data_IF_059828521963
#
_entry.id   IF_059828521963
#
_cell.length_a   1.000
_cell.length_b   1.000
_cell.length_c   1.000
_cell.angle_alpha   90.00
_cell.angle_beta   90.00
_cell.angle_gamma   90.00
#
_symmetry.space_group_name_H-M   'P 1'
#
loop_
_entity.id
_entity.type
_entity.pdbx_description
1 polymer ?
#
# COMPACT_ATOMS: atom_id res chain seq x y z
N UNK A 1 -7.08 -13.72 5.66
CA UNK A 1 -6.72 -12.12 5.58
C UNK A 1 -6.63 -11.98 3.48
N UNK A 2 -6.94 -11.09 3.17
CA UNK A 2 -6.97 -10.37 1.88
C UNK A 2 -5.46 -10.62 1.54
N UNK A 3 -4.96 -10.71 0.58
CA UNK A 3 -3.58 -10.93 -0.16
C UNK A 3 -3.29 -9.66 -0.02
N UNK A 4 -2.33 -9.41 1.41
CA UNK A 4 -1.22 -7.75 1.21
C UNK A 4 -0.98 -7.51 -0.37
N UNK A 5 -1.35 -6.30 -0.36
CA UNK A 5 -1.18 -5.52 -1.81
C UNK A 5 -0.05 -4.65 -2.06
N UNK A 6 0.73 -4.41 -0.81
CA UNK A 6 1.87 -4.23 -0.59
C UNK A 6 2.76 -4.79 0.23
N UNK A 7 4.22 -4.35 0.10
CA UNK A 7 5.36 -5.68 1.22
C UNK A 7 6.29 -4.70 1.20
N UNK A 8 7.34 -4.66 2.37
CA UNK A 8 8.97 -4.52 2.22
C UNK A 8 9.90 -4.98 1.29
N UNK A 9 10.73 -4.61 1.00
CA UNK A 9 11.60 -5.44 -0.08
C UNK A 9 12.92 -5.00 0.62
N UNK A 10 13.82 -5.61 0.63
CA UNK A 10 15.54 -4.87 0.96
C UNK A 10 16.23 -4.69 -0.22
N UNK A 11 16.35 -3.57 -0.40
CA UNK A 11 17.59 -3.51 -1.57
C UNK A 11 19.05 -2.74 -0.98
N UNK A 12 19.95 -2.23 -1.86
CA UNK A 12 21.15 -1.81 -1.39
C UNK A 12 21.10 -0.78 -0.78
N UNK A 13 20.42 -0.02 -1.26
CA UNK A 13 19.75 1.37 -0.77
C UNK A 13 19.12 1.87 0.49
N UNK A 14 18.45 0.80 0.93
CA UNK A 14 17.43 1.14 2.05
C UNK A 14 16.26 -0.26 1.19
N UNK A 15 14.96 -0.19 2.49
CA UNK A 15 13.94 -0.67 2.23
C UNK A 15 12.84 -0.11 0.95
N UNK A 16 12.28 -0.42 0.22
CA UNK A 16 11.34 -0.39 -1.05
C UNK A 16 10.17 -0.83 -0.58
N UNK A 17 8.57 -0.07 -0.44
CA UNK A 17 8.05 -0.76 -0.62
C UNK A 17 7.04 -1.03 -2.22
N UNK A 18 6.63 -1.89 -1.72
CA UNK A 18 6.56 -2.53 -3.97
C UNK A 18 4.84 -3.10 -3.33
N UNK A 19 4.65 -3.43 -4.10
CA UNK A 19 2.95 -3.73 -4.92
C UNK A 19 3.07 -5.17 -4.72
N UNK A 20 1.83 -6.12 -5.13
CA UNK A 20 1.82 -7.50 -5.06
C UNK A 20 2.95 -7.60 -6.20
N UNK A 21 2.75 -6.68 -7.42
CA UNK A 21 3.22 -6.92 -8.44
C UNK A 21 4.75 -6.88 -8.67
N UNK A 22 5.62 -5.94 -7.81
CA UNK A 22 6.29 -5.73 -7.17
C UNK A 22 7.15 -4.55 -8.33
N UNK A 23 6.31 -3.78 -8.41
CA UNK A 23 6.23 -2.19 -8.80
C UNK A 23 6.26 -1.61 -7.43
N UNK A 24 7.43 -0.39 -7.32
CA UNK A 24 7.52 0.78 -6.02
C UNK A 24 5.71 1.46 -6.39
N UNK A 25 5.55 1.46 -5.15
CA UNK A 25 4.65 2.42 -4.03
C UNK A 25 4.70 3.35 -3.66
N UNK A 26 6.44 3.90 -3.40
CA UNK A 26 7.25 4.96 -3.40
C UNK A 26 8.18 5.28 -4.44
N UNK A 27 8.39 6.82 -4.21
CA UNK A 27 9.90 7.10 -5.17
C UNK A 27 11.00 6.67 -5.30
N UNK A 28 11.28 6.35 -3.76
CA UNK A 28 12.39 6.15 -2.92
C UNK A 28 12.90 5.00 -2.14
N UNK A 29 13.93 4.32 -1.85
CA UNK A 29 13.85 3.20 -0.92
C UNK A 29 14.24 4.27 0.65
N UNK A 30 13.41 3.78 1.65
CA UNK A 30 13.46 4.29 3.23
C UNK A 30 14.27 3.45 3.64
N UNK A 31 15.31 4.67 4.55
CA UNK A 31 16.37 3.96 5.70
C UNK A 31 15.84 4.37 7.13
N UNK A 32 14.98 2.71 7.47
CA UNK A 32 14.39 2.35 8.13
C UNK A 32 14.63 1.23 8.66
N UNK A 33 14.54 0.78 9.95
CA UNK A 33 14.88 -0.52 10.49
C UNK A 33 13.31 -1.58 9.90
N UNK A 34 13.77 -3.05 9.74
CA UNK A 34 12.57 -4.06 8.71
C UNK A 34 11.60 -3.68 9.21
N UNK A 35 10.84 -3.79 10.79
CA UNK A 35 9.72 -3.74 11.47
C UNK A 35 8.71 -2.40 10.91
N UNK A 36 9.61 -1.35 11.12
CA UNK A 36 9.30 0.09 10.52
C UNK A 36 9.10 0.26 9.22
N UNK A 37 9.18 -0.77 8.22
CA UNK A 37 9.31 -0.89 6.78
C UNK A 37 8.03 -1.63 6.58
N UNK A 38 7.52 -2.58 7.22
CA UNK A 38 6.28 -3.64 7.39
C UNK A 38 5.49 -3.05 7.92
N UNK A 39 5.69 -2.04 8.96
CA UNK A 39 4.27 -1.08 9.57
C UNK A 39 4.18 -0.16 8.20
N UNK A 40 5.01 0.61 7.91
CA UNK A 40 4.86 1.33 6.34
C UNK A 40 3.90 0.88 5.84
N UNK A 41 4.28 -0.49 5.24
CA UNK A 41 3.66 -1.39 3.75
C UNK A 41 2.42 -1.52 4.91
N UNK A 42 2.10 -2.04 5.33
CA UNK A 42 0.75 -2.47 6.25
C UNK A 42 -0.33 -1.08 6.46
N UNK A 43 0.19 0.23 6.67
CA UNK A 43 -0.51 1.78 6.74
C UNK A 43 -0.61 1.86 5.10
N UNK A 44 0.03 1.61 4.23
CA UNK A 44 -0.35 1.80 2.67
C UNK A 44 -1.31 0.44 2.18
N UNK A 45 -1.53 -0.55 2.50
CA UNK A 45 -2.51 -1.33 2.46
C UNK A 45 -3.68 -1.01 3.02
N UNK A 46 -3.76 -0.63 3.87
CA UNK A 46 -4.90 0.13 4.75
C UNK A 46 -5.43 1.45 4.52
N UNK A 47 -4.84 2.41 3.70
CA UNK A 47 -4.85 3.60 3.63
C UNK A 47 -5.45 3.16 1.37
N UNK A 48 -4.74 2.23 0.95
CA UNK A 48 -5.37 1.88 -0.09
C UNK A 48 -6.66 1.40 -0.14
N UNK A 49 -7.36 0.28 0.79
CA UNK A 49 -8.31 -0.44 0.96
C UNK A 49 -9.16 1.06 1.41
N UNK A 50 -9.03 1.57 2.38
CA UNK A 50 -9.95 2.74 2.61
C UNK A 50 -10.21 3.22 1.40
N UNK A 51 -9.54 4.14 0.15
CA UNK A 51 -10.10 4.71 -0.38
C UNK A 51 -10.49 4.18 -1.61
N UNK A 52 -10.35 2.65 -1.78
CA UNK A 52 -11.46 1.82 -2.63
C UNK A 52 -12.81 1.91 -1.93
N UNK A 53 -13.00 1.63 -0.84
CA UNK A 53 -14.11 1.75 0.36
C UNK A 53 -15.18 2.82 -0.93
N UNK A 54 -14.33 4.20 -0.55
CA UNK A 54 -14.84 5.72 -0.72
C UNK A 54 -15.68 5.54 -2.11
N UNK A 55 -14.31 5.16 -3.02
CA UNK A 55 -14.52 5.51 -4.34
C UNK A 55 -16.26 4.43 -4.79
N UNK A 56 -16.17 3.13 -4.21
CA UNK A 56 -17.50 2.46 -4.50
C UNK A 56 -18.76 3.24 -3.82
N UNK A 57 -18.47 3.67 -2.65
CA UNK A 57 -19.69 4.35 -2.19
C UNK A 57 -20.04 5.52 -2.82
N UNK A 58 -18.95 6.40 -3.14
CA UNK A 58 -19.65 7.37 -4.77
C UNK A 58 -19.77 7.22 -5.79
N UNK A 59 -19.54 6.17 -6.10
CA UNK A 59 -20.48 5.57 -7.62
C UNK A 59 -21.86 4.70 -7.21
N UNK A 60 -21.67 4.06 -6.21
CA UNK A 60 -23.10 3.53 -5.64
C UNK A 60 -24.44 4.73 -5.72
N UNK A 61 -23.42 5.73 -4.71
CA UNK A 61 -24.48 7.13 -4.76
C UNK A 61 -24.83 7.57 -6.19
N UNK A 62 -24.18 7.70 -7.03
CA UNK A 62 -24.31 8.31 -8.37
C UNK A 62 -25.03 7.44 -9.48
N UNK A 63 -25.09 5.80 -9.37
CA UNK A 63 -25.71 4.86 -9.46
C UNK A 63 -27.40 4.65 -9.44
N UNK A 64 -27.53 5.09 -7.99
CA UNK A 64 -28.86 5.45 -7.28
C UNK A 64 -30.06 6.80 -7.33
N UNK A 65 -29.08 7.77 -7.73
CA UNK A 65 -29.54 8.86 -7.98
C UNK A 65 -30.04 8.76 -9.64
#
# INVERSE_FOLDING_TARGET
MPAKGYRAEKRADGWMIVNADGYPGISSAIQVTEWEAEVIADGMDRAFAAGQRRRSEEITALLKG
#
